data_IF_388994603246
#
_entry.id   IF_388994603246
#
_cell.length_a   1.000
_cell.length_b   1.000
_cell.length_c   1.000
_cell.angle_alpha   90.00
_cell.angle_beta   90.00
_cell.angle_gamma   90.00
#
_symmetry.space_group_name_H-M   'P 1'
#
loop_
_entity.id
_entity.type
_entity.pdbx_description
1 polymer ?
#
# COMPACT_ATOMS: atom_id res chain seq x y z
N UNK A 1 -8.17 33.60 -12.71
CA UNK A 1 -8.51 32.48 -11.70
C UNK A 1 -9.20 31.17 -13.00
N UNK A 2 -8.39 30.55 -12.95
CA UNK A 2 -8.68 29.14 -14.32
C UNK A 2 -9.87 28.79 -13.28
N UNK A 3 -11.08 28.37 -13.35
CA UNK A 3 -12.51 27.94 -12.91
C UNK A 3 -11.94 26.89 -12.42
N UNK A 4 -11.62 25.92 -11.80
CA UNK A 4 -11.49 24.60 -11.11
C UNK A 4 -12.72 24.14 -10.93
N UNK A 5 -13.21 23.06 -11.57
CA UNK A 5 -14.42 22.43 -11.70
C UNK A 5 -14.14 21.29 -10.78
N UNK A 6 -14.64 21.21 -9.69
CA UNK A 6 -14.59 20.22 -8.16
C UNK A 6 -14.89 19.06 -9.07
N UNK A 7 -14.31 17.62 -8.94
CA UNK A 7 -14.24 16.91 -9.12
C UNK A 7 -14.00 16.30 -10.78
N UNK A 8 -13.26 17.51 -11.34
CA UNK A 8 -12.67 17.43 -12.43
C UNK A 8 -10.63 17.30 -12.76
N UNK A 9 -10.62 17.00 -11.40
CA UNK A 9 -9.32 16.98 -11.19
C UNK A 9 -8.49 16.15 -11.73
N UNK A 10 -7.63 15.97 -12.29
CA UNK A 10 -7.23 14.17 -13.04
C UNK A 10 -6.26 13.64 -11.42
N UNK A 11 -6.65 12.48 -11.24
CA UNK A 11 -6.40 11.57 -10.27
C UNK A 11 -5.27 10.48 -10.90
N UNK A 12 -4.77 10.64 -11.46
CA UNK A 12 -3.86 9.29 -12.14
C UNK A 12 -2.67 8.77 -11.23
N UNK A 13 -2.28 10.26 -10.43
CA UNK A 13 -1.13 9.90 -10.21
C UNK A 13 -1.20 9.41 -8.25
N UNK A 14 -2.64 9.71 -8.03
CA UNK A 14 -3.35 8.92 -7.30
C UNK A 14 -3.63 7.68 -6.69
N UNK A 15 -4.02 7.36 -8.36
CA UNK A 15 -4.71 6.15 -8.69
C UNK A 15 -2.92 5.14 -8.60
N UNK A 16 -2.50 5.57 -9.14
CA UNK A 16 -0.88 4.65 -9.23
C UNK A 16 -0.24 4.56 -7.66
N UNK A 17 -0.21 5.57 -6.96
CA UNK A 17 -0.20 5.77 -5.68
C UNK A 17 -0.52 4.55 -4.59
N UNK A 18 -1.73 4.75 -4.78
CA UNK A 18 -2.93 3.71 -4.36
C UNK A 18 -2.78 2.29 -4.57
N UNK A 19 -2.39 2.07 -5.72
CA UNK A 19 -1.88 0.23 -6.39
C UNK A 19 -0.35 -0.03 -5.66
N UNK A 20 0.41 0.87 -6.02
CA UNK A 20 1.77 0.91 -5.35
C UNK A 20 1.72 0.77 -4.00
N UNK A 21 0.78 1.60 -2.86
CA UNK A 21 0.43 1.35 -1.41
C UNK A 21 -0.08 -0.23 -0.92
N UNK A 22 -1.19 -0.54 -1.98
CA UNK A 22 -1.62 -1.68 -2.03
C UNK A 22 -1.04 -2.74 -2.15
N UNK A 23 0.20 -2.93 -2.96
CA UNK A 23 1.60 -3.80 -3.47
C UNK A 23 2.32 -3.80 -2.51
N UNK A 24 2.48 -2.58 -1.43
CA UNK A 24 3.82 -2.74 -0.45
C UNK A 24 3.01 -3.17 0.95
N UNK A 25 2.07 -3.19 1.28
CA UNK A 25 1.25 -3.30 2.59
C UNK A 25 1.17 -5.02 2.50
N UNK A 26 0.87 -5.26 0.86
CA UNK A 26 0.83 -6.74 0.91
C UNK A 26 2.03 -7.40 1.17
N UNK A 27 3.08 -6.99 0.60
CA UNK A 27 4.40 -7.62 0.87
C UNK A 27 4.77 -7.18 2.68
N UNK A 28 4.20 -6.12 3.00
CA UNK A 28 4.79 -6.32 4.37
C UNK A 28 3.96 -6.98 5.34
N UNK A 29 2.64 -7.37 5.71
CA UNK A 29 1.91 -8.02 5.69
C UNK A 29 2.36 -9.67 5.57
N UNK A 30 2.50 -10.15 4.99
CA UNK A 30 3.44 -11.54 3.86
C UNK A 30 4.38 -11.51 4.80
N UNK A 31 5.38 -10.64 4.60
CA UNK A 31 6.90 -10.84 5.14
C UNK A 31 6.63 -10.64 7.28
N UNK A 32 5.46 -9.83 7.85
CA UNK A 32 5.52 -9.60 9.18
C UNK A 32 4.94 -11.73 9.77
N UNK A 33 3.89 -11.52 9.01
CA UNK A 33 3.53 -12.78 9.09
C UNK A 33 4.53 -14.31 9.16
N UNK A 34 5.19 -14.27 8.11
CA UNK A 34 6.60 -15.15 7.85
C UNK A 34 7.36 -15.22 8.61
N UNK A 35 7.64 -13.56 9.97
CA UNK A 35 8.97 -13.36 10.39
C UNK A 35 7.89 -14.14 12.08
N UNK A 36 7.09 -13.80 12.13
CA UNK A 36 6.23 -14.50 13.08
C UNK A 36 6.07 -15.75 13.41
N UNK A 37 6.16 -16.25 12.36
CA UNK A 37 5.95 -17.52 12.09
C UNK A 37 7.16 -18.14 12.75
N UNK A 38 8.62 -17.71 11.78
CA UNK A 38 9.61 -18.34 11.61
C UNK A 38 10.47 -18.30 13.33
N UNK A 39 10.15 -17.14 14.03
CA UNK A 39 10.28 -16.89 15.50
C UNK A 39 9.66 -17.74 16.25
N UNK A 40 8.26 -18.34 15.94
CA UNK A 40 7.72 -19.02 16.34
C UNK A 40 8.52 -20.93 16.68
N UNK A 41 8.50 -21.09 15.23
CA UNK A 41 9.43 -22.82 14.61
C UNK A 41 10.62 -22.69 15.47
N UNK A 42 11.13 -21.38 15.20
CA UNK A 42 12.85 -21.43 15.81
C UNK A 42 13.32 -20.70 17.16
N UNK A 43 12.35 -20.28 17.99
CA UNK A 43 12.63 -19.54 19.04
C UNK A 43 11.55 -20.44 19.81
N UNK A 44 11.21 -21.49 20.06
CA UNK A 44 10.14 -22.08 21.00
C UNK A 44 10.87 -22.75 22.28
#
# INVERSE_FOLDING_TARGET
MAEHKHGSMDITDQEKTFEGFVRVSTWVAGISIGAVVFLAIFNS
#
